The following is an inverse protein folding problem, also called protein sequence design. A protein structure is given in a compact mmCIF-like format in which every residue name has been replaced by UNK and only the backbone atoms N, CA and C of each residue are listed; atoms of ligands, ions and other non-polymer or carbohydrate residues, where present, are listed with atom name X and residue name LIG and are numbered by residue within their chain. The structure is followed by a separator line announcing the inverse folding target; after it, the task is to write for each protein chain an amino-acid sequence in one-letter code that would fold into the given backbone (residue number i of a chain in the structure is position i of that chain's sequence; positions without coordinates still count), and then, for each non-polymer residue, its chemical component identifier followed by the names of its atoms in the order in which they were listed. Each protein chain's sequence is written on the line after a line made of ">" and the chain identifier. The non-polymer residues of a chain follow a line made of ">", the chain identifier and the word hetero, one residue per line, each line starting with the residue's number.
data_IF_902934981886
#
_entry.id   IF_902934981886
#
_cell.length_a   1.000
_cell.length_b   1.000
_cell.length_c   1.000
_cell.angle_alpha   90.00
_cell.angle_beta   90.00
_cell.angle_gamma   90.00
#
_symmetry.space_group_name_H-M   'P 1'
#
loop_
_entity.id
_entity.type
_entity.pdbx_description
1 polymer ?
#
# COMPACT_ATOMS: atom_id res chain seq x y z
N UNK A 1 2.31 -16.03 -7.72
CA UNK A 1 3.53 -15.42 -7.32
C UNK A 1 4.21 -17.34 -7.83
N UNK A 2 5.64 -17.83 -8.50
CA UNK A 2 5.82 -19.06 -8.45
C UNK A 2 7.49 -18.82 -8.12
N UNK A 3 8.32 -18.37 -7.08
CA UNK A 3 9.39 -18.18 -7.12
C UNK A 3 10.44 -18.00 -7.69
N UNK A 4 9.88 -17.52 -9.28
CA UNK A 4 10.81 -17.47 -10.05
C UNK A 4 11.06 -15.82 -10.48
N UNK A 5 12.41 -15.24 -10.33
CA UNK A 5 13.13 -13.87 -10.35
C UNK A 5 11.71 -13.35 -11.67
N UNK A 6 11.24 -12.35 -11.33
CA UNK A 6 10.96 -11.43 -12.39
C UNK A 6 11.67 -11.10 -13.45
N UNK A 7 11.27 -11.11 -14.78
CA UNK A 7 12.38 -10.67 -16.13
C UNK A 7 12.41 -9.65 -15.96
N UNK A 8 11.66 -8.59 -15.40
CA UNK A 8 12.31 -6.78 -15.16
C UNK A 8 12.69 -6.57 -14.15
N UNK A 9 14.28 -6.20 -13.76
CA UNK A 9 14.88 -6.70 -12.81
C UNK A 9 15.14 -4.91 -12.69
N UNK A 10 15.20 -4.10 -13.44
CA UNK A 10 15.65 -2.64 -13.70
C UNK A 10 14.59 -1.54 -12.97
N UNK A 11 13.92 -2.00 -12.06
CA UNK A 11 12.25 -1.04 -12.08
C UNK A 11 13.07 -0.62 -10.30
N UNK A 12 13.24 -1.75 -9.62
CA UNK A 12 13.56 -1.72 -8.19
C UNK A 12 15.33 -0.62 -8.22
N UNK A 13 15.46 0.17 -7.06
CA UNK A 13 16.33 0.99 -6.55
C UNK A 13 16.78 0.60 -5.49
N UNK A 14 15.88 0.00 -4.58
CA UNK A 14 16.13 -0.54 -3.41
C UNK A 14 15.11 -1.51 -2.58
N UNK A 15 15.12 -2.79 -2.24
CA UNK A 15 14.20 -3.20 -1.88
C UNK A 15 14.29 -3.04 -0.36
N UNK A 16 13.16 -3.01 0.89
CA UNK A 16 12.48 -2.79 1.48
C UNK A 16 12.86 -4.37 2.74
N UNK A 17 13.45 -3.81 3.82
CA UNK A 17 13.77 -4.95 4.36
C UNK A 17 12.73 -5.27 4.92
N UNK A 18 11.08 -5.98 4.79
CA UNK A 18 10.22 -6.09 5.35
C UNK A 18 9.78 -7.45 4.34
N UNK A 19 9.30 -8.58 5.11
CA UNK A 19 8.84 -9.92 4.78
C UNK A 19 7.70 -9.90 3.41
N UNK A 20 7.54 -10.57 2.60
CA UNK A 20 6.53 -10.78 1.46
C UNK A 20 5.60 -12.29 2.29
N UNK A 21 6.37 -12.68 2.60
CA UNK A 21 5.50 -13.64 2.93
C UNK A 21 5.49 -14.86 1.53
N UNK A 22 5.03 -15.95 1.78
CA UNK A 22 5.32 -17.25 1.43
C UNK A 22 4.01 -17.59 0.38
N UNK A 23 3.17 -16.61 -0.10
CA UNK A 23 1.98 -16.52 -0.99
C UNK A 23 1.96 -15.83 -2.02
N UNK A 24 0.95 -15.40 -2.98
CA UNK A 24 0.74 -14.28 -3.50
C UNK A 24 0.08 -13.33 -3.20
N UNK A 25 0.32 -12.87 -1.96
CA UNK A 25 -0.37 -11.81 -1.40
C UNK A 25 0.65 -10.52 -1.19
N UNK A 26 0.61 -9.56 -0.81
CA UNK A 26 1.15 -8.20 -0.80
C UNK A 26 1.46 -7.70 -2.02
N UNK A 27 0.14 -7.98 -3.70
CA UNK A 27 0.41 -7.04 -4.08
C UNK A 27 0.47 -5.62 -4.49
N UNK A 28 0.28 -5.06 -5.40
CA UNK A 28 0.31 -3.46 -5.15
C UNK A 28 -0.31 -2.57 -4.13
N UNK A 29 -1.67 -2.60 -4.02
CA UNK A 29 -2.67 -2.00 -3.14
C UNK A 29 -2.20 -2.80 -1.72
N UNK A 30 -1.81 -3.77 -1.47
CA UNK A 30 -1.85 -4.74 -0.08
C UNK A 30 0.11 -3.94 0.41
N UNK A 31 0.99 -3.82 -0.76
CA UNK A 31 2.25 -3.09 0.09
C UNK A 31 1.76 -1.79 0.42
N UNK A 32 0.74 -1.13 0.02
CA UNK A 32 0.07 0.27 0.24
C UNK A 32 -0.27 -0.03 1.57
N UNK A 33 -0.97 -1.00 1.73
CA UNK A 33 -1.89 -1.53 3.38
C UNK A 33 -0.98 -1.27 4.16
N UNK A 34 0.35 -2.49 3.87
CA UNK A 34 1.42 -3.01 4.71
C UNK A 34 1.52 -1.95 5.17
N UNK A 35 2.48 -1.08 4.41
CA UNK A 35 3.31 0.43 5.01
C UNK A 35 2.49 1.33 5.46
N UNK A 36 1.11 1.72 5.28
CA UNK A 36 0.55 2.07 5.98
C UNK A 36 0.21 1.58 7.63
N UNK A 37 -0.58 -0.18 7.50
CA UNK A 37 0.00 -0.47 9.01
C UNK A 37 0.96 -0.64 9.67
N UNK A 38 2.26 -0.77 8.86
CA UNK A 38 3.41 -0.89 10.02
C UNK A 38 4.06 0.25 10.86
N UNK A 39 3.56 1.78 10.17
CA UNK A 39 3.45 2.75 10.65
C UNK A 39 2.76 2.84 11.67
N UNK A 40 1.70 2.53 11.64
CA UNK A 40 0.50 2.60 12.56
C UNK A 40 1.15 1.81 13.61
N UNK A 41 1.35 0.35 13.62
CA UNK A 41 1.22 -0.80 14.58
C UNK A 41 2.77 -0.02 15.31
N UNK A 42 4.26 -0.04 14.80
CA UNK A 42 5.42 0.51 14.92
C UNK A 42 5.18 1.55 16.88
N UNK A 43 3.83 2.41 15.84
CA UNK A 43 3.71 3.98 17.04
C UNK A 43 2.62 3.46 17.93
N UNK A 44 2.24 2.26 17.76
CA UNK A 44 0.86 1.23 18.87
C UNK A 44 0.11 2.40 18.23
N UNK A 45 -0.50 2.73 17.27
CA UNK A 45 -1.78 3.53 17.30
C UNK A 45 -2.77 2.56 16.64
N UNK A 46 -3.24 1.41 17.23
CA UNK A 46 -3.67 0.20 17.13
C UNK A 46 -4.99 -0.07 16.34
N UNK A 47 -5.36 0.98 17.04
CA UNK A 47 -7.31 1.63 16.60
C UNK A 47 -7.29 2.28 15.52
N UNK A 48 -6.38 2.75 14.82
CA UNK A 48 -6.65 3.62 13.61
C UNK A 48 -5.95 2.34 12.32
N UNK A 49 -5.64 1.21 12.84
CA UNK A 49 -5.66 0.50 11.57
C UNK A 49 -6.56 -1.05 11.13
N UNK A 50 -7.31 -0.36 10.20
CA UNK A 50 -8.09 -1.16 9.97
C UNK A 50 -8.17 -0.89 8.27
N UNK A 51 -9.08 -2.02 7.88
CA UNK A 51 -9.23 -1.85 6.00
C UNK A 51 -10.24 -2.27 5.93
N UNK A 52 -10.99 -1.76 4.31
CA UNK A 52 -11.94 -2.68 4.20
C UNK A 52 -11.76 -3.52 3.18
N UNK A 53 -12.42 -4.62 3.34
CA UNK A 53 -12.90 -5.56 2.52
C UNK A 53 -13.73 -5.04 0.81
N UNK A 54 -13.46 -5.50 -0.05
CA UNK A 54 -14.55 -5.97 -1.41
C UNK A 54 -16.08 -5.79 -1.21
N UNK A 55 -16.20 -6.39 0.08
CA UNK A 55 -17.45 -6.67 0.07
C UNK A 55 -18.51 -5.16 1.09
N UNK A 56 -17.43 -4.59 1.69
CA UNK A 56 -17.58 -3.36 2.41
C UNK A 56 -17.23 -3.41 3.87
N UNK A 57 -16.91 -4.55 4.17
CA UNK A 57 -16.91 -4.82 5.91
C UNK A 57 -15.59 -4.38 6.44
N UNK A 58 -15.36 -3.57 7.08
CA UNK A 58 -14.55 -3.00 8.02
C UNK A 58 -13.69 -4.35 8.86
N UNK A 59 -12.19 -4.74 8.50
CA UNK A 59 -11.21 -5.49 9.10
C UNK A 59 -10.72 -4.61 10.28
N UNK A 60 -11.08 -4.26 11.42
CA UNK A 60 -10.42 -3.92 12.65
C UNK A 60 -9.05 -4.78 12.77
N UNK A 61 -8.10 -4.42 13.24
CA UNK A 61 -6.84 -5.19 13.82
C UNK A 61 -7.12 -5.47 15.35
N UNK A 62 -7.84 -4.76 16.02
CA UNK A 62 -7.97 -4.49 17.41
C UNK A 62 -8.51 -5.37 17.80
N UNK A 63 -10.13 -5.74 16.82
CA UNK A 63 -10.83 -7.05 17.13
C UNK A 63 -9.90 -8.04 17.03
N UNK A 64 -9.34 -8.44 15.68
CA UNK A 64 -8.18 -9.70 15.58
C UNK A 64 -7.49 -9.62 16.23
N UNK A 65 -6.68 -8.86 17.06
CA UNK A 65 -5.77 -8.82 17.98
C UNK A 65 -6.59 -9.67 19.35
N UNK A 66 -8.02 -9.12 19.84
CA UNK A 66 -8.37 -9.37 20.55
C UNK A 66 -8.78 -10.64 20.73
N UNK A 67 -8.57 -11.91 19.70
CA UNK A 67 -9.07 -12.99 19.63
C UNK A 67 -9.91 -13.38 18.70
N UNK A 68 -10.37 -12.50 17.89
CA UNK A 68 -11.49 -12.69 16.86
C UNK A 68 -11.00 -13.08 15.49
N UNK A 69 -11.20 -14.24 14.93
CA UNK A 69 -10.66 -14.79 13.55
C UNK A 69 -12.09 -14.55 12.62
N UNK A 70 -11.63 -14.37 11.02
CA UNK A 70 -12.63 -13.97 9.99
C UNK A 70 -13.07 -15.23 9.87
N UNK A 71 -14.60 -15.44 9.49
CA UNK A 71 -15.38 -16.62 9.40
C UNK A 71 -16.17 -16.11 8.17
N UNK A 72 -15.73 -16.29 6.67
CA UNK A 72 -16.70 -16.20 5.50
C UNK A 72 -17.79 -16.83 4.95
N UNK A 73 -18.51 -15.95 4.59
CA UNK A 73 -20.00 -17.05 4.19
C UNK A 73 -21.01 -16.44 3.02
N UNK A 74 -20.81 -16.94 1.86
CA UNK A 74 -20.96 -16.12 0.43
C UNK A 74 -20.55 -14.87 0.37
N UNK A 75 -21.20 -13.65 0.81
CA UNK A 75 -20.71 -12.39 0.34
C UNK A 75 -20.53 -11.73 1.90
N UNK A 76 -20.90 -12.28 3.04
CA UNK A 76 -20.36 -12.02 4.25
C UNK A 76 -19.98 -12.48 5.06
N UNK A 77 -19.45 -11.33 5.92
CA UNK A 77 -18.08 -11.90 6.45
C UNK A 77 -18.38 -11.97 8.01
N UNK A 78 -17.71 -12.79 9.35
CA UNK A 78 -18.34 -12.64 10.84
C UNK A 78 -17.16 -13.04 11.28
N UNK A 79 -17.07 -12.46 12.86
CA UNK A 79 -15.98 -12.53 13.76
C UNK A 79 -16.50 -13.00 14.79
N UNK A 80 -15.55 -14.34 14.85
CA UNK A 80 -15.61 -15.49 15.97
C UNK A 80 -14.67 -15.52 16.76
N UNK A 81 -14.53 -15.25 17.96
CA UNK A 81 -13.81 -15.61 19.12
C UNK A 81 -13.25 -16.95 19.06
N UNK A 82 -11.76 -17.08 18.90
CA UNK A 82 -11.17 -18.48 18.80
C UNK A 82 -9.87 -18.33 19.20
N UNK A 83 -9.26 -17.50 19.71
CA UNK A 83 -8.16 -17.11 20.70
C UNK A 83 -7.96 -16.20 21.70
N UNK A 84 -6.87 -16.36 22.13
CA UNK A 84 -6.70 -15.22 23.35
C UNK A 84 -5.95 -13.78 22.75
N UNK A 85 -6.37 -12.96 23.05
CA UNK A 85 -5.51 -11.49 23.17
C UNK A 85 -4.25 -11.77 22.93
N UNK A 86 -3.55 -11.31 21.30
CA UNK A 86 -2.54 -10.92 21.40
C UNK A 86 -1.96 -10.06 20.61
N UNK A 87 -1.22 -8.99 20.79
CA UNK A 87 -1.28 -7.63 20.11
C UNK A 87 0.58 -8.19 19.53
N UNK A 88 0.99 -9.20 19.68
CA UNK A 88 2.45 -9.15 18.97
C UNK A 88 2.08 -9.22 17.45
N UNK A 89 3.93 -8.74 17.08
CA UNK A 89 3.88 -8.79 15.28
C UNK A 89 3.48 -9.59 14.55
N UNK A 90 3.51 -11.50 14.96
CA UNK A 90 3.34 -11.86 14.37
C UNK A 90 1.46 -12.18 14.16
N UNK A 91 1.22 -11.43 15.06
CA UNK A 91 -0.58 -11.55 15.23
C UNK A 91 -0.84 -10.62 14.56
N UNK A 92 -0.05 -9.32 14.27
CA UNK A 92 -0.64 -8.13 13.06
C UNK A 92 0.05 -8.32 11.89
N UNK A 93 0.69 -9.42 11.32
CA UNK A 93 1.08 -10.32 9.70
C UNK A 93 -0.05 -11.12 10.15
N UNK A 94 -0.49 -11.91 10.21
CA UNK A 94 -1.14 -12.91 10.19
C UNK A 94 -2.96 -12.25 10.29
N UNK A 95 -3.00 -11.08 10.53
CA UNK A 95 -3.58 -10.18 10.21
C UNK A 95 -4.35 -9.23 9.10
N UNK A 96 -2.99 -8.87 8.52
CA UNK A 96 -2.40 -8.29 7.39
C UNK A 96 -3.15 -9.44 6.27
N UNK A 97 -2.40 -10.54 5.93
CA UNK A 97 -2.75 -11.61 5.58
C UNK A 97 -4.23 -11.97 4.81
N UNK A 98 -5.29 -11.81 6.11
CA UNK A 98 -6.27 -11.70 5.97
C UNK A 98 -7.57 -10.90 5.10
N UNK A 99 -6.19 -9.14 5.63
CA UNK A 99 -6.51 -8.08 4.70
C UNK A 99 -6.29 -8.22 3.14
N UNK A 100 -5.13 -8.65 2.83
CA UNK A 100 -4.86 -9.57 1.32
C UNK A 100 -5.38 -10.19 0.85
N UNK A 101 -6.16 -10.62 1.57
CA UNK A 101 -7.02 -11.88 0.85
C UNK A 101 -8.45 -11.50 0.24
N UNK A 102 -8.68 -10.25 1.13
CA UNK A 102 -10.22 -9.94 0.46
C UNK A 102 -10.22 -8.80 0.10
N UNK A 103 -9.29 -7.53 0.79
CA UNK A 103 -8.95 -6.29 0.09
C UNK A 103 -8.30 -6.33 -1.14
N UNK A 104 -8.01 -5.41 -1.60
CA UNK A 104 -7.35 -4.99 -2.97
C UNK A 104 -7.97 -3.38 -3.72
N UNK A 105 -7.02 -3.25 -4.94
CA UNK A 105 -7.43 -1.95 -5.58
C UNK A 105 -8.52 -1.32 -5.04
N UNK A 106 -9.62 -1.95 -5.73
CA UNK A 106 -10.62 -1.61 -5.33
C UNK A 106 -11.32 -1.37 -4.21
N UNK A 107 -11.39 -1.77 -2.77
CA UNK A 107 -11.71 -1.95 -1.60
C UNK A 107 -11.02 -0.44 -1.24
N UNK A 108 -9.27 -0.13 -1.33
CA UNK A 108 -8.73 0.46 -0.87
C UNK A 108 -9.23 1.85 -1.46
N UNK A 109 -9.74 2.00 -2.44
CA UNK A 109 -10.00 2.98 -3.64
C UNK A 109 -11.38 3.57 -3.07
N UNK A 110 -12.45 2.51 -2.07
CA UNK A 110 -13.30 3.25 -1.19
C UNK A 110 -13.30 3.97 -0.01
N UNK A 111 -12.06 3.83 0.52
CA UNK A 111 -11.41 4.18 1.58
C UNK A 111 -10.46 5.14 1.95
N UNK A 112 -10.00 5.33 0.80
CA UNK A 112 -9.26 6.90 0.48
C UNK A 112 -9.70 8.05 -0.17
N UNK A 113 -9.57 9.08 0.56
CA UNK A 113 -9.69 10.56 -0.40
C UNK A 113 -8.66 11.10 -1.44
N UNK A 114 -9.35 11.84 -2.31
CA UNK A 114 -8.66 12.43 -3.51
C UNK A 114 -8.09 13.72 -2.78
N UNK A 115 -7.10 14.08 -3.06
CA UNK A 115 -6.10 14.96 -2.59
C UNK A 115 -6.14 16.29 -4.35
N UNK A 116 -7.27 17.03 -4.03
CA UNK A 116 -7.59 17.90 -5.14
C UNK A 116 -5.88 19.18 -5.66
N UNK A 117 -5.07 19.41 -4.54
CA UNK A 117 -4.12 19.82 -4.90
C UNK A 117 -2.93 19.30 -5.02
N UNK A 118 -1.51 19.02 -5.74
CA UNK A 118 -0.74 18.12 -5.89
C UNK A 118 0.67 19.19 -4.83
N UNK A 119 0.54 20.31 -4.63
CA UNK A 119 1.05 20.39 -3.69
C UNK A 119 1.11 20.12 -1.89
N UNK A 120 -0.35 20.07 -2.01
CA UNK A 120 -0.74 19.74 -0.52
C UNK A 120 -0.38 17.75 -0.24
N UNK A 121 0.69 17.18 -1.18
CA UNK A 121 1.20 15.87 -0.76
C UNK A 121 1.99 15.95 0.23
N UNK A 122 1.61 14.83 0.93
CA UNK A 122 2.57 14.31 2.73
C UNK A 122 2.98 12.92 2.27
N UNK A 123 4.00 12.97 3.00
CA UNK A 123 4.62 11.51 3.35
C UNK A 123 3.30 10.42 3.50
N UNK A 124 3.53 9.00 3.13
CA UNK A 124 2.02 8.16 3.16
C UNK A 124 0.99 8.51 2.54
N UNK A 125 0.95 9.41 1.28
CA UNK A 125 -0.08 9.88 0.31
C UNK A 125 0.08 8.86 -0.58
N UNK A 126 -1.07 8.35 -1.51
CA UNK A 126 -0.87 7.26 -2.69
C UNK A 126 -1.14 8.08 -4.05
N UNK A 127 -0.51 7.26 -4.96
CA UNK A 127 -0.76 7.14 -6.49
C UNK A 127 -1.84 6.16 -6.42
N UNK A 128 -3.25 5.91 -6.89
CA UNK A 128 -4.22 4.84 -6.86
C UNK A 128 -4.95 4.94 -8.12
N UNK A 129 -4.81 4.14 -9.24
CA UNK A 129 -5.59 3.87 -10.25
C UNK A 129 -6.75 2.74 -10.15
N UNK A 130 -7.93 2.50 -10.15
CA UNK A 130 -8.95 1.40 -10.39
C UNK A 130 -8.81 1.45 -11.26
N UNK A 131 -9.22 -0.22 -12.16
CA UNK A 131 -9.99 -0.76 -13.74
C UNK A 131 -9.57 -2.05 -13.60
N UNK A 132 -10.99 -2.34 -14.59
CA UNK A 132 -11.16 -3.85 -15.07
C UNK A 132 -10.47 -3.99 -16.33
N UNK A 133 -9.45 -4.70 -16.57
CA UNK A 133 -8.70 -5.91 -15.50
C UNK A 133 -7.91 -5.72 -14.39
N UNK A 134 -7.65 -4.71 -14.31
CA UNK A 134 -6.48 -3.58 -12.67
C UNK A 134 -6.30 -2.80 -12.85
N UNK A 135 -5.93 -2.26 -11.78
CA UNK A 135 -5.85 -1.28 -11.05
C UNK A 135 -4.18 -1.20 -10.45
N UNK A 136 -3.34 -0.06 -9.96
CA UNK A 136 -2.23 -0.06 -9.47
C UNK A 136 -2.42 1.10 -8.41
N UNK A 137 -1.40 0.67 -6.99
CA UNK A 137 -1.48 1.67 -6.08
C UNK A 137 0.18 1.98 -5.60
N UNK A 138 1.08 3.09 -5.71
CA UNK A 138 2.09 3.12 -5.44
C UNK A 138 2.00 4.41 -4.26
N UNK A 139 3.10 4.52 -3.27
CA UNK A 139 2.84 5.07 -2.58
C UNK A 139 3.84 6.39 -1.78
N UNK A 140 3.75 7.00 -1.65
CA UNK A 140 4.70 8.27 -1.12
C UNK A 140 5.62 7.75 0.31
N UNK A 141 7.06 7.44 0.10
CA UNK A 141 7.22 7.39 0.98
C UNK A 141 8.33 8.36 1.90
N UNK A 142 8.98 9.38 0.88
CA UNK A 142 9.35 10.11 1.58
C UNK A 142 9.28 12.02 1.08
N UNK A 143 9.72 13.16 1.07
CA UNK A 143 9.90 14.13 0.71
C UNK A 143 10.40 14.77 0.84
N UNK A 144 11.47 15.63 -0.05
CA UNK A 144 12.72 16.64 0.12
C UNK A 144 12.37 17.89 -0.09
N UNK A 145 12.84 19.23 0.44
CA UNK A 145 12.58 20.55 -0.11
C UNK A 145 13.46 20.75 -0.33
N UNK A 146 14.50 22.19 -1.41
CA UNK A 146 15.27 22.46 -1.64
C UNK A 146 15.13 24.15 -1.30
N UNK A 147 16.05 24.76 -0.92
CA UNK A 147 15.91 26.21 -0.62
C UNK A 147 15.47 27.41 -1.41
N UNK A 148 15.28 26.71 -2.89
CA UNK A 148 14.33 27.58 -3.60
C UNK A 148 12.69 27.26 -3.92
N UNK A 149 12.64 26.52 -2.75
CA UNK A 149 10.76 25.82 -2.61
C UNK A 149 10.44 24.16 -3.53
N UNK A 150 11.41 24.26 -4.60
CA UNK A 150 11.15 22.68 -4.97
C UNK A 150 11.14 21.25 -4.56
N UNK A 151 10.02 20.58 -4.34
CA UNK A 151 9.95 19.66 -3.76
C UNK A 151 10.29 18.13 -4.50
N UNK A 152 10.96 16.99 -4.20
CA UNK A 152 10.97 15.82 -4.37
C UNK A 152 10.53 14.71 -3.76
N UNK A 153 9.88 13.81 -4.23
CA UNK A 153 10.08 12.81 -3.35
C UNK A 153 9.97 11.22 -3.61
N UNK A 154 9.92 10.08 -2.66
CA UNK A 154 9.96 8.96 -3.23
C UNK A 154 9.23 7.94 -3.38
N UNK A 155 8.99 7.33 -4.04
CA UNK A 155 7.71 6.19 -4.54
C UNK A 155 8.18 4.62 -3.87
N UNK A 156 7.11 4.16 -3.32
CA UNK A 156 7.72 2.28 -3.01
C UNK A 156 6.66 1.51 -3.53
N UNK A 157 6.50 0.35 -4.07
CA UNK A 157 5.27 -0.98 -4.58
C UNK A 157 5.97 -1.80 -4.42
N UNK A 158 4.85 -2.52 -4.81
CA UNK A 158 5.08 -4.08 -5.23
C UNK A 158 4.18 -4.07 -6.30
N UNK A 159 4.00 -5.51 -6.80
CA UNK A 159 3.60 -5.47 -8.25
C UNK A 159 2.94 -6.84 -8.28
N UNK A 160 2.28 -7.06 -9.39
CA UNK A 160 1.28 -8.35 -9.52
C UNK A 160 2.13 -8.79 -10.83
N UNK A 161 2.53 -10.28 -10.25
CA UNK A 161 1.64 -10.93 -8.84
C UNK A 161 2.91 -10.19 -8.07
N UNK A 162 2.45 -11.07 -7.05
CA UNK A 162 3.34 -10.44 -5.34
C UNK A 162 4.92 -10.41 -5.45
N UNK A 163 5.53 -9.40 -5.37
CA UNK A 163 6.90 -8.48 -5.35
C UNK A 163 7.17 -8.10 -3.52
N UNK A 164 8.52 -8.19 -3.61
CA UNK A 164 8.86 -7.36 -2.61
C UNK A 164 8.60 -5.68 -2.48
N UNK A 165 8.60 -5.46 -1.55
CA UNK A 165 8.34 -3.88 -1.85
C UNK A 165 9.44 -3.12 -1.66
N UNK A 166 9.63 -2.45 -3.10
CA UNK A 166 11.00 -1.60 -3.35
C UNK A 166 10.82 -0.11 -3.40
N UNK A 167 11.32 0.81 -3.08
CA UNK A 167 11.55 1.77 -3.88
C UNK A 167 11.99 2.20 -5.49
N UNK A 168 11.24 2.72 -6.25
CA UNK A 168 10.37 2.61 -7.79
C UNK A 168 12.26 4.02 -8.10
N UNK A 169 12.70 3.40 -9.07
CA UNK A 169 13.22 3.89 -9.73
C UNK A 169 12.32 4.98 -10.34
N UNK A 170 13.28 6.31 -11.13
CA UNK A 170 12.73 7.31 -11.54
C UNK A 170 12.96 7.23 -13.40
N UNK A 171 12.52 6.65 -14.50
CA UNK A 171 13.24 6.69 -15.62
C UNK A 171 13.51 8.36 -15.87
N UNK A 172 13.03 9.06 -16.00
CA UNK A 172 13.34 10.52 -16.74
C UNK A 172 13.98 11.54 -15.62
N UNK A 173 14.50 10.78 -14.72
CA UNK A 173 16.15 11.62 -14.35
C UNK A 173 17.32 10.63 -13.25
N UNK A 174 18.16 11.98 -14.02
CA UNK A 174 19.43 11.22 -13.38
C UNK A 174 19.41 11.68 -11.87
N UNK A 175 18.07 12.52 -11.21
CA UNK A 175 18.38 12.34 -9.62
C UNK A 175 17.73 10.80 -9.55
N UNK A 176 17.36 10.04 -9.79
CA UNK A 176 16.68 8.68 -9.56
C UNK A 176 17.43 8.02 -8.42
N UNK A 177 16.39 7.52 -6.95
CA UNK A 177 14.81 7.36 -7.72
C UNK A 177 14.18 8.64 -6.97
N UNK A 178 14.74 9.79 -7.71
CA UNK A 178 13.38 11.17 -6.72
C UNK A 178 12.54 11.57 -7.78
N UNK A 179 11.65 11.46 -7.51
CA UNK A 179 10.33 12.85 -8.63
C UNK A 179 10.17 13.76 -7.82
N UNK A 180 10.47 14.80 -9.19
CA UNK A 180 9.63 16.06 -9.14
C UNK A 180 8.41 16.39 -8.72
N UNK A 181 7.95 16.95 -7.70
CA UNK A 181 6.90 17.48 -7.83
C UNK A 181 6.09 18.10 -8.55
N UNK A 182 7.10 18.72 -9.54
CA UNK A 182 6.73 20.38 -10.39
C UNK A 182 5.80 19.24 -11.87
N UNK A 183 5.99 17.89 -11.49
CA UNK A 183 5.20 17.01 -12.76
C UNK A 183 3.91 17.88 -13.52
N UNK A 184 4.25 18.18 -14.92
CA UNK A 184 2.92 18.83 -15.51
C UNK A 184 1.17 17.77 -15.76
N UNK A 185 1.44 16.57 -16.04
CA UNK A 185 0.12 15.87 -16.39
C UNK A 185 -0.03 14.59 -15.54
N UNK A 186 1.11 14.02 -16.14
CA UNK A 186 1.55 12.91 -16.21
C UNK A 186 2.87 12.30 -14.98
N UNK A 187 2.78 11.16 -14.19
CA UNK A 187 3.74 11.07 -13.07
C UNK A 187 4.30 9.31 -14.15
N UNK A 188 5.08 9.77 -14.58
CA UNK A 188 5.58 8.84 -15.39
C UNK A 188 6.09 7.67 -14.32
N UNK A 189 6.26 6.15 -13.94
CA UNK A 189 6.54 5.58 -13.67
C UNK A 189 7.33 4.57 -13.99
N UNK A 190 8.27 3.35 -14.02
CA UNK A 190 8.78 2.50 -14.84
C UNK A 190 8.10 1.43 -15.65
N UNK A 191 6.74 0.86 -14.48
CA UNK A 191 5.70 -0.34 -15.33
C UNK A 191 4.04 0.68 -15.77
N UNK A 192 3.83 1.98 -15.03
CA UNK A 192 2.76 2.21 -14.77
C UNK A 192 2.47 4.10 -15.03
N UNK A 193 1.38 4.61 -15.31
CA UNK A 193 1.78 6.12 -15.49
C UNK A 193 0.39 6.46 -14.40
N UNK A 194 0.84 7.41 -13.76
CA UNK A 194 -0.45 7.88 -12.92
C UNK A 194 -0.68 9.43 -13.61
N UNK A 195 -1.79 9.80 -13.48
CA UNK A 195 -2.28 11.34 -13.73
C UNK A 195 -2.25 12.13 -12.47
N UNK A 196 -2.19 13.16 -12.18
CA UNK A 196 -2.59 14.11 -11.12
C UNK A 196 -3.28 14.16 -10.37
N UNK A 197 -4.52 13.55 -10.92
CA UNK A 197 -5.89 13.24 -9.79
C UNK A 197 -6.30 12.25 -9.31
N UNK A 198 -4.68 11.12 -9.37
CA UNK A 198 -4.83 9.99 -9.02
C UNK A 198 -4.35 9.75 -7.26
N UNK A 199 -3.85 11.05 -6.63
CA UNK A 199 -2.88 11.21 -5.72
C UNK A 199 -4.19 11.57 -4.66
N UNK A 200 -4.14 10.64 -3.39
CA UNK A 200 -5.27 9.93 -2.70
C UNK A 200 -4.17 9.91 -1.32
N UNK A 201 -5.11 9.83 -0.15
CA UNK A 201 -4.72 9.97 1.18
C UNK A 201 -5.40 9.18 2.12
N UNK A 202 -5.61 8.65 2.80
CA UNK A 202 -5.97 7.83 4.16
C UNK A 202 -6.46 8.88 5.22
N UNK A 203 -7.63 8.68 5.88
CA UNK A 203 -8.09 9.65 6.36
C UNK A 203 -7.22 9.44 7.70
#
# INVERSE_FOLDING_TARGET
>A
YNGKKKRRQDVQFAVLDIDRGNRDLQQCADAVMRLRAEYLYTNKMWNNIHFQFTNGDTAYYTKYAEGYRLKVRGNKTYWIKKAKKDYTYKTFRSYMDVVFSYAGTYSLNQEVTRISKLNNMEIGDIFLQTGNPYGHAVIVMDMAKNTKGDTIFLLAQSYMPAQDIHILRNPSSSLSPWYKLSFKKQLITPEWTFQKHDLKRFP
#
